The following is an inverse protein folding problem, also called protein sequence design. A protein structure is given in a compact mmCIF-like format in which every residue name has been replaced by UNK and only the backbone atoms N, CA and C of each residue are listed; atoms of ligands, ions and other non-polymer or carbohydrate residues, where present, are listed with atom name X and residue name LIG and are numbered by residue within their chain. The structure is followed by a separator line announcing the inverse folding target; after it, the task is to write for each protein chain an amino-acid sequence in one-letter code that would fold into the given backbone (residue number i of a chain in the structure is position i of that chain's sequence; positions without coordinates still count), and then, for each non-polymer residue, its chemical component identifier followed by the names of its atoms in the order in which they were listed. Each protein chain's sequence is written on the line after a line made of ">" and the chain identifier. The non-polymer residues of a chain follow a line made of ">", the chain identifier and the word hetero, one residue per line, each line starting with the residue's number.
data_IF_521712991700
#
_entry.id   IF_521712991700
#
_cell.length_a   1.000
_cell.length_b   1.000
_cell.length_c   1.000
_cell.angle_alpha   90.00
_cell.angle_beta   90.00
_cell.angle_gamma   90.00
#
_symmetry.space_group_name_H-M   'P 1'
#
loop_
_entity.id
_entity.type
_entity.pdbx_description
1 polymer ?
#
# COMPACT_ATOMS: atom_id res chain seq x y z
N UNK A 1 8.94 54.96 -14.09
CA UNK A 1 8.32 55.22 -12.78
C UNK A 1 7.35 53.86 -13.35
N UNK A 2 6.52 53.87 -14.04
CA UNK A 2 5.60 53.11 -14.99
C UNK A 2 6.04 51.51 -15.36
N UNK A 3 6.89 51.91 -16.29
CA UNK A 3 7.67 50.32 -16.39
C UNK A 3 8.39 49.25 -15.27
N UNK A 4 8.90 50.14 -13.67
CA UNK A 4 9.55 49.22 -13.74
C UNK A 4 8.02 48.28 -12.60
N UNK A 5 7.18 49.11 -12.28
CA UNK A 5 5.96 48.65 -11.76
C UNK A 5 5.17 47.73 -12.62
N UNK A 6 5.03 47.80 -13.98
CA UNK A 6 4.81 46.95 -14.78
C UNK A 6 5.50 45.56 -14.74
N UNK A 7 6.98 45.31 -14.66
CA UNK A 7 7.52 44.69 -14.43
C UNK A 7 7.31 43.45 -13.04
N UNK A 8 6.94 44.49 -12.18
CA UNK A 8 6.80 43.36 -10.74
C UNK A 8 5.48 42.92 -10.96
N UNK A 9 4.35 43.65 -11.54
CA UNK A 9 3.64 42.99 -11.69
C UNK A 9 3.32 41.59 -12.44
N UNK A 10 4.13 41.66 -13.69
CA UNK A 10 4.20 40.15 -14.01
C UNK A 10 5.02 39.49 -13.66
N UNK A 11 6.02 40.19 -12.94
CA UNK A 11 7.13 38.41 -11.66
C UNK A 11 6.15 38.31 -10.85
N UNK A 12 5.42 39.16 -10.06
CA UNK A 12 3.96 38.70 -9.20
C UNK A 12 2.98 37.53 -9.94
N UNK A 13 2.58 38.20 -10.91
CA UNK A 13 1.40 36.91 -11.88
C UNK A 13 2.32 35.87 -12.35
N UNK A 14 3.52 35.86 -12.34
CA UNK A 14 3.78 34.51 -12.51
C UNK A 14 4.01 33.40 -11.69
N UNK A 15 4.64 34.18 -10.40
CA UNK A 15 4.91 33.42 -9.38
C UNK A 15 3.42 32.95 -8.69
N UNK A 16 2.55 33.73 -9.02
CA UNK A 16 0.98 32.99 -8.45
C UNK A 16 0.54 32.46 -9.73
N UNK A 17 1.19 32.30 -10.56
CA UNK A 17 0.61 31.02 -12.06
C UNK A 17 1.66 29.92 -11.45
N UNK A 18 2.31 29.80 -11.52
CA UNK A 18 3.33 29.13 -10.40
C UNK A 18 3.31 28.03 -9.22
N UNK A 19 2.83 28.56 -8.49
CA UNK A 19 2.09 28.64 -7.36
C UNK A 19 0.35 27.82 -7.17
N UNK A 20 -0.16 28.61 -8.26
CA UNK A 20 -1.24 27.79 -8.16
C UNK A 20 -1.05 26.35 -9.39
N UNK A 21 -0.13 26.52 -10.23
CA UNK A 21 0.03 25.23 -11.44
C UNK A 21 0.58 24.06 -10.03
N UNK A 22 1.46 24.55 -8.90
CA UNK A 22 1.54 23.65 -7.99
C UNK A 22 0.79 22.92 -7.26
N UNK A 23 -0.67 23.90 -7.03
CA UNK A 23 -1.33 23.69 -5.95
C UNK A 23 -2.28 22.63 -7.23
N UNK A 24 -2.27 22.66 -8.45
CA UNK A 24 -2.97 21.97 -8.90
C UNK A 24 -2.40 20.82 -9.24
N UNK A 25 -0.85 20.76 -9.33
CA UNK A 25 -0.25 19.26 -9.78
C UNK A 25 -0.84 18.37 -8.60
N UNK A 26 -1.85 16.88 -8.25
CA UNK A 26 -1.53 16.66 -7.57
C UNK A 26 -0.31 15.91 -7.49
N UNK A 27 0.60 16.03 -6.73
CA UNK A 27 1.66 14.76 -6.42
C UNK A 27 1.31 13.00 -6.17
N UNK A 28 1.96 13.01 -6.92
CA UNK A 28 2.04 11.62 -7.36
C UNK A 28 2.40 10.56 -6.56
N UNK A 29 1.93 10.24 -5.37
CA UNK A 29 2.30 9.12 -4.37
C UNK A 29 2.13 7.75 -4.65
N UNK A 30 3.75 7.27 -4.62
CA UNK A 30 3.56 5.63 -4.55
C UNK A 30 4.24 4.81 -3.35
N UNK A 31 3.43 3.78 -3.46
CA UNK A 31 4.03 3.03 -2.64
C UNK A 31 4.51 1.28 -3.28
N UNK A 32 5.31 0.79 -2.29
CA UNK A 32 5.39 -0.42 -2.71
C UNK A 32 6.04 -1.44 -1.23
N UNK A 33 6.23 -2.71 -1.65
CA UNK A 33 6.04 -3.59 -0.80
C UNK A 33 7.71 -4.50 -0.59
N UNK A 34 8.37 -4.31 0.10
CA UNK A 34 9.67 -4.51 0.38
C UNK A 34 9.69 -6.35 1.14
N UNK A 35 9.36 -7.36 0.31
CA UNK A 35 9.26 -8.26 1.67
C UNK A 35 10.30 -9.33 1.99
N UNK A 36 11.84 -8.95 1.15
CA UNK A 36 12.56 -9.57 1.58
C UNK A 36 13.46 -8.30 2.31
N UNK A 37 13.09 -8.42 3.88
CA UNK A 37 13.73 -7.42 5.04
C UNK A 37 15.46 -7.95 4.81
N UNK A 38 15.82 -8.57 4.83
CA UNK A 38 17.01 -8.84 4.89
C UNK A 38 17.76 -8.60 3.76
N UNK A 39 18.03 -7.80 2.84
CA UNK A 39 18.66 -6.94 2.07
C UNK A 39 18.86 -5.82 2.59
N UNK A 40 17.68 -4.69 3.59
CA UNK A 40 18.26 -3.54 4.25
C UNK A 40 19.23 -3.55 4.17
N UNK A 41 20.03 -4.81 5.24
CA UNK A 41 21.48 -4.72 5.77
C UNK A 41 22.60 -3.90 4.85
N UNK A 42 22.67 -4.44 4.04
CA UNK A 42 23.26 -4.08 2.60
C UNK A 42 23.14 -2.88 2.11
N UNK A 43 21.85 -3.08 1.34
CA UNK A 43 21.41 -2.42 0.11
C UNK A 43 20.52 -1.51 1.02
N UNK A 44 20.28 -0.47 1.71
CA UNK A 44 19.56 0.53 2.12
C UNK A 44 20.19 1.93 1.16
N UNK A 45 21.16 2.25 0.81
CA UNK A 45 21.17 3.10 0.14
C UNK A 45 20.73 3.15 -1.36
N UNK A 46 20.91 1.80 -1.95
CA UNK A 46 20.32 1.72 -2.92
C UNK A 46 18.54 2.14 -3.14
N UNK A 47 18.32 0.82 -2.06
CA UNK A 47 16.84 1.06 -1.97
C UNK A 47 16.23 2.43 -2.00
N UNK A 48 16.82 3.50 -1.09
CA UNK A 48 16.29 4.68 -1.11
C UNK A 48 16.47 5.26 -2.47
N UNK A 49 17.49 5.62 -2.89
CA UNK A 49 17.63 5.97 -4.06
C UNK A 49 16.90 5.58 -5.20
N UNK A 50 16.87 4.15 -5.44
CA UNK A 50 15.69 3.74 -6.36
C UNK A 50 14.30 4.19 -5.99
N UNK A 51 13.75 4.14 -4.68
CA UNK A 51 12.47 4.49 -4.28
C UNK A 51 12.01 6.02 -4.02
N UNK A 52 13.19 6.60 -3.90
CA UNK A 52 13.07 8.36 -4.50
C UNK A 52 12.97 8.40 -5.76
N UNK A 53 14.00 7.99 -6.78
CA UNK A 53 14.06 8.37 -8.04
C UNK A 53 12.81 7.51 -9.19
N UNK A 54 12.04 6.48 -8.02
CA UNK A 54 10.38 6.59 -8.27
C UNK A 54 9.06 7.18 -7.93
N UNK A 55 9.49 7.94 -7.20
CA UNK A 55 8.52 8.60 -6.71
C UNK A 55 7.66 8.18 -5.35
N UNK A 56 8.45 7.03 -4.33
CA UNK A 56 7.99 6.15 -3.67
C UNK A 56 8.35 6.74 -2.19
N UNK A 57 7.20 7.28 -1.41
CA UNK A 57 6.96 7.70 -0.72
C UNK A 57 6.54 6.90 0.81
N UNK A 58 6.06 5.57 0.36
CA UNK A 58 5.63 4.66 1.27
C UNK A 58 5.97 3.29 0.70
N UNK A 59 6.70 2.70 2.26
CA UNK A 59 7.23 1.31 1.70
C UNK A 59 6.76 0.62 3.07
N UNK A 60 6.12 -0.72 2.47
CA UNK A 60 5.56 -1.74 3.44
C UNK A 60 6.39 -2.61 3.56
N UNK A 61 6.99 -2.67 4.45
CA UNK A 61 8.46 -3.53 4.85
C UNK A 61 8.01 -4.76 5.88
N UNK A 62 7.91 -6.12 4.94
CA UNK A 62 8.22 -7.35 5.62
C UNK A 62 9.11 -7.10 6.97
N UNK A 63 8.65 -7.60 8.38
CA UNK A 63 9.12 -7.74 9.14
C UNK A 63 9.40 -9.41 9.41
N UNK A 64 11.03 -9.65 9.49
CA UNK A 64 11.44 -11.29 9.59
C UNK A 64 12.37 -11.44 11.08
N UNK A 65 11.94 -11.98 11.76
CA UNK A 65 12.82 -12.51 12.65
C UNK A 65 14.36 -12.44 12.59
N UNK A 66 14.42 -12.70 11.78
CA UNK A 66 16.41 -13.21 11.72
C UNK A 66 17.12 -11.26 11.32
N UNK A 67 16.47 -10.61 11.22
CA UNK A 67 16.77 -8.99 11.08
C UNK A 67 16.80 -8.54 11.98
N UNK A 68 17.75 -8.37 12.66
CA UNK A 68 17.69 -7.20 13.92
C UNK A 68 17.20 -5.82 13.97
N UNK A 69 16.66 -5.54 15.40
CA UNK A 69 15.58 -4.35 15.36
C UNK A 69 17.40 -3.19 15.00
N UNK A 70 17.95 -3.20 15.16
CA UNK A 70 19.06 -2.17 15.10
C UNK A 70 19.44 -1.56 13.26
N UNK A 71 19.10 -2.84 12.36
CA UNK A 71 19.01 -2.85 11.09
C UNK A 71 17.86 -1.99 10.57
N UNK A 72 16.39 -2.38 10.71
CA UNK A 72 15.58 -1.74 10.81
C UNK A 72 15.70 -0.13 11.32
N UNK A 73 16.35 -0.13 12.40
CA UNK A 73 16.28 1.69 12.86
C UNK A 73 17.23 2.20 11.77
N UNK A 74 18.26 1.76 11.40
CA UNK A 74 18.91 2.21 10.43
C UNK A 74 18.35 3.02 8.91
N UNK A 75 17.93 1.33 8.40
CA UNK A 75 16.69 1.91 7.25
C UNK A 75 15.71 2.72 7.73
N UNK A 76 15.08 2.61 8.59
CA UNK A 76 14.05 3.85 8.95
C UNK A 76 14.74 5.33 8.81
N UNK A 77 15.33 5.09 9.86
CA UNK A 77 16.17 6.72 9.70
C UNK A 77 16.51 7.12 8.47
N UNK A 78 17.17 6.20 7.34
CA UNK A 78 17.77 6.78 6.04
C UNK A 78 16.55 6.98 5.36
N UNK A 79 15.17 6.45 5.15
CA UNK A 79 14.33 6.42 4.69
C UNK A 79 13.32 7.82 5.14
N UNK A 80 13.59 8.16 6.31
CA UNK A 80 13.13 9.20 6.72
C UNK A 80 13.70 11.02 6.48
N UNK A 81 14.79 10.33 6.00
CA UNK A 81 15.57 11.59 5.34
C UNK A 81 15.47 11.61 4.15
N UNK A 82 14.91 10.80 3.47
CA UNK A 82 14.37 10.92 1.85
C UNK A 82 13.41 11.02 1.80
N UNK A 83 12.33 11.29 2.75
CA UNK A 83 10.93 11.83 2.75
C UNK A 83 10.20 10.38 2.40
N UNK A 84 10.64 9.29 2.98
CA UNK A 84 10.04 7.95 2.81
C UNK A 84 9.61 7.66 3.91
N UNK A 85 7.71 6.99 4.23
CA UNK A 85 7.37 6.11 5.47
C UNK A 85 7.49 4.87 5.25
N UNK A 86 7.98 4.34 6.52
CA UNK A 86 8.01 3.24 6.41
C UNK A 86 6.70 2.31 7.40
N UNK A 87 5.99 1.61 7.22
CA UNK A 87 5.13 0.44 7.51
C UNK A 87 5.64 -0.64 7.84
N UNK A 88 5.41 -1.41 8.82
CA UNK A 88 5.77 -2.87 9.02
C UNK A 88 4.24 -3.59 8.59
N UNK A 89 5.00 -4.11 7.80
CA UNK A 89 4.32 -5.33 7.21
C UNK A 89 4.41 -6.90 7.94
N UNK A 90 3.35 -7.56 7.74
CA UNK A 90 2.98 -8.86 7.93
C UNK A 90 1.62 -9.52 7.53
N UNK A 91 1.39 -11.03 7.67
CA UNK A 91 0.07 -10.99 7.58
C UNK A 91 0.52 -12.77 6.89
N UNK A 92 -0.09 -13.31 7.04
CA UNK A 92 -0.63 -15.02 6.84
C UNK A 92 -1.63 -15.20 6.48
N UNK A 93 -2.23 -16.17 5.36
CA UNK A 93 -3.96 -16.63 5.43
C UNK A 93 -4.14 -17.23 6.41
N UNK A 94 -3.73 -17.95 7.08
CA UNK A 94 -4.42 -18.34 8.83
C UNK A 94 -4.58 -17.65 9.69
N UNK A 95 -4.48 -16.57 9.65
CA UNK A 95 -4.30 -15.59 10.66
C UNK A 95 -5.91 -14.63 10.41
N UNK A 96 -6.62 -15.25 9.27
CA UNK A 96 -8.24 -15.38 9.43
C UNK A 96 -8.74 -16.40 10.61
N UNK A 97 -8.33 -17.50 10.80
CA UNK A 97 -9.30 -18.15 11.27
C UNK A 97 -8.75 -17.62 13.56
N UNK A 98 -10.09 -17.66 13.63
CA UNK A 98 -10.15 -17.41 15.58
C UNK A 98 -8.84 -17.66 15.91
N UNK A 99 -8.39 -19.23 15.94
CA UNK A 99 -6.89 -19.44 17.09
C UNK A 99 -6.01 -18.80 17.02
N UNK A 100 -5.84 -18.05 15.17
CA UNK A 100 -4.25 -17.28 15.18
C UNK A 100 -4.92 -15.63 15.28
N UNK A 101 -5.62 -16.01 15.48
CA UNK A 101 -5.97 -14.24 15.90
C UNK A 101 -5.17 -13.67 17.26
N UNK A 102 -3.84 -14.18 18.04
CA UNK A 102 -3.37 -14.26 18.82
C UNK A 102 -1.86 -13.76 18.22
N UNK A 103 -1.62 -14.29 17.10
CA UNK A 103 -0.43 -14.14 16.19
C UNK A 103 -0.23 -12.22 15.21
N UNK A 104 -1.51 -12.22 14.95
CA UNK A 104 -1.80 -10.59 14.66
C UNK A 104 -1.47 -9.83 15.76
N UNK A 105 -2.15 -9.99 16.82
CA UNK A 105 -2.14 -9.26 17.95
C UNK A 105 -0.54 -9.16 18.71
N UNK A 106 0.05 -10.90 18.49
CA UNK A 106 1.57 -9.90 18.67
C UNK A 106 2.31 -9.15 17.95
N UNK A 107 2.56 -9.33 16.62
CA UNK A 107 3.12 -8.71 15.34
C UNK A 107 2.86 -7.17 16.16
N UNK A 108 1.73 -6.68 16.49
CA UNK A 108 1.17 -5.26 16.44
C UNK A 108 1.88 -4.84 17.44
N UNK A 109 1.74 -5.58 18.81
CA UNK A 109 2.54 -5.52 20.20
C UNK A 109 4.23 -5.59 19.70
N UNK A 110 4.52 -6.44 19.03
CA UNK A 110 6.49 -6.46 18.65
C UNK A 110 6.58 -4.88 18.18
N UNK A 111 5.79 -4.65 16.83
CA UNK A 111 5.91 -3.12 16.87
C UNK A 111 5.75 -1.80 17.49
N UNK A 112 4.62 -1.99 18.71
CA UNK A 112 4.70 -1.10 19.55
C UNK A 112 5.88 -1.15 20.48
N UNK A 113 6.07 -2.46 20.57
CA UNK A 113 7.80 -2.28 21.79
C UNK A 113 9.06 -1.94 21.01
N UNK A 114 8.88 -2.04 19.43
CA UNK A 114 9.84 -1.75 19.02
C UNK A 114 9.96 -0.10 19.02
N UNK A 115 8.66 0.33 18.61
CA UNK A 115 8.48 2.16 18.74
C UNK A 115 8.79 2.44 19.85
N UNK A 116 8.77 1.74 20.41
CA UNK A 116 8.72 2.59 22.18
C UNK A 116 10.52 2.27 22.48
N UNK A 117 11.13 1.71 22.12
CA UNK A 117 12.32 1.47 22.38
C UNK A 117 12.62 2.12 21.31
N UNK A 118 12.50 2.75 20.13
CA UNK A 118 13.69 3.52 19.18
C UNK A 118 13.20 5.13 19.14
N UNK A 119 14.03 5.80 18.58
CA UNK A 119 14.14 7.08 18.33
C UNK A 119 13.07 7.41 17.55
N UNK A 120 12.21 9.04 17.85
CA UNK A 120 11.36 8.87 16.85
C UNK A 120 11.73 8.91 15.12
N UNK A 121 12.67 9.16 14.74
CA UNK A 121 12.81 9.15 13.36
C UNK A 121 13.23 7.10 13.23
N UNK A 122 13.19 6.35 13.92
CA UNK A 122 13.42 4.90 13.61
C UNK A 122 12.02 4.46 14.12
N UNK A 123 11.45 4.70 14.14
CA UNK A 123 10.06 4.21 14.15
C UNK A 123 9.19 3.74 13.15
N UNK A 124 8.60 2.62 12.88
CA UNK A 124 7.61 2.72 11.77
C UNK A 124 6.40 3.82 12.20
N UNK A 125 5.91 4.14 11.06
CA UNK A 125 4.51 5.34 11.05
C UNK A 125 3.39 4.50 10.96
N UNK A 126 3.06 3.35 10.74
CA UNK A 126 2.15 2.77 10.51
C UNK A 126 2.22 0.74 10.81
N UNK A 127 1.35 -0.55 10.69
CA UNK A 127 1.44 -1.36 10.19
C UNK A 127 0.46 -1.52 9.28
N UNK A 128 0.83 -2.45 8.60
CA UNK A 128 0.25 -2.64 6.97
C UNK A 128 -0.14 -4.67 7.33
N UNK A 129 -1.46 -5.07 7.50
CA UNK A 129 -1.66 -6.03 7.36
C UNK A 129 -2.31 -6.92 5.89
N UNK A 130 -1.61 -8.01 5.73
CA UNK A 130 -1.50 -8.92 4.56
C UNK A 130 -2.33 -10.38 4.56
N UNK A 131 -3.26 -10.50 5.04
CA UNK A 131 -4.34 -11.58 5.05
C UNK A 131 -5.16 -11.86 4.20
N UNK A 132 -5.01 -13.19 3.71
CA UNK A 132 -5.61 -13.56 2.42
C UNK A 132 -6.37 -14.95 2.42
N UNK A 133 -7.48 -14.65 2.93
CA UNK A 133 -8.26 -16.44 3.46
C UNK A 133 -8.60 -16.54 2.33
N UNK A 134 -8.91 -16.49 1.42
CA UNK A 134 -9.28 -16.68 0.24
C UNK A 134 -8.03 -18.20 0.01
N UNK A 135 -7.03 -17.95 0.04
CA UNK A 135 -6.27 -18.76 -0.28
C UNK A 135 -6.46 -20.22 0.69
N UNK A 136 -7.09 -20.22 1.85
CA UNK A 136 -7.25 -21.34 2.83
C UNK A 136 -8.34 -22.26 2.17
N UNK A 137 -8.49 -23.39 2.30
CA UNK A 137 -8.85 -24.79 1.83
C UNK A 137 -10.44 -24.26 2.47
N UNK A 138 -10.18 -23.60 3.74
CA UNK A 138 -11.73 -23.29 4.22
C UNK A 138 -12.52 -22.56 3.78
N UNK A 139 -11.97 -21.71 2.32
CA UNK A 139 -12.88 -20.79 1.49
C UNK A 139 -12.98 -21.34 0.84
N UNK A 140 -13.15 -22.39 0.40
CA UNK A 140 -13.97 -23.40 -0.78
C UNK A 140 -15.21 -23.66 -0.42
N UNK A 141 -15.62 -24.15 0.71
CA UNK A 141 -16.95 -24.52 1.54
C UNK A 141 -16.67 -23.81 3.11
N UNK A 142 -17.02 -22.95 3.91
CA UNK A 142 -17.13 -22.53 4.65
C UNK A 142 -16.94 -21.36 4.41
N UNK A 143 -16.82 -20.22 3.32
CA UNK A 143 -16.43 -19.08 3.55
C UNK A 143 -16.90 -17.75 4.22
N UNK A 144 -18.30 -17.75 4.59
CA UNK A 144 -18.83 -17.23 5.84
C UNK A 144 -18.65 -17.14 6.73
N UNK A 145 -18.17 -18.57 7.48
CA UNK A 145 -17.58 -18.82 8.16
C UNK A 145 -16.18 -18.15 8.69
N UNK A 146 -15.40 -18.21 7.56
CA UNK A 146 -13.78 -17.60 7.32
C UNK A 146 -14.23 -16.37 7.62
N UNK A 147 -14.93 -15.45 7.06
CA UNK A 147 -15.20 -14.10 7.13
C UNK A 147 -15.37 -13.79 8.44
N UNK A 148 -16.50 -14.50 9.19
CA UNK A 148 -17.22 -14.01 10.57
C UNK A 148 -16.00 -13.99 11.50
N UNK A 149 -15.04 -15.30 11.04
CA UNK A 149 -14.04 -15.30 12.21
C UNK A 149 -12.77 -13.92 12.26
N UNK A 150 -12.76 -13.43 10.32
CA UNK A 150 -11.46 -12.66 10.31
C UNK A 150 -12.10 -11.55 10.69
N UNK A 151 -13.35 -11.22 10.49
CA UNK A 151 -13.96 -9.85 11.10
C UNK A 151 -13.68 -9.76 12.30
N UNK A 152 -13.45 -10.60 13.34
CA UNK A 152 -13.84 -10.51 14.75
C UNK A 152 -12.30 -10.36 14.76
N UNK A 153 -10.97 -11.18 14.49
CA UNK A 153 -9.58 -10.73 14.44
C UNK A 153 -9.19 -9.30 14.09
N UNK A 154 -9.73 -8.89 12.99
CA UNK A 154 -9.83 -7.41 12.25
C UNK A 154 -10.10 -6.48 13.39
N UNK A 155 -11.07 -6.75 14.33
CA UNK A 155 -11.83 -5.53 14.91
C UNK A 155 -10.44 -5.61 16.23
N UNK A 156 -10.16 -6.93 16.85
CA UNK A 156 -9.03 -7.11 17.98
C UNK A 156 -8.00 -6.28 17.33
N UNK A 157 -7.35 -6.66 15.76
CA UNK A 157 -6.27 -5.64 15.86
C UNK A 157 -6.52 -4.56 15.17
N UNK A 158 -7.24 -3.69 14.68
CA UNK A 158 -7.51 -2.26 14.78
C UNK A 158 -7.35 -2.34 16.03
N UNK A 159 -7.84 -2.27 16.86
CA UNK A 159 -8.05 -1.89 18.73
C UNK A 159 -6.96 -1.81 19.26
N UNK A 160 -6.16 -2.92 19.33
CA UNK A 160 -4.65 -3.07 19.47
C UNK A 160 -4.10 -2.13 18.89
N UNK A 161 -4.38 -1.96 17.94
CA UNK A 161 -3.53 -0.79 16.67
C UNK A 161 -3.92 0.94 17.20
N UNK A 162 -5.13 1.21 17.49
CA UNK A 162 -5.79 1.89 18.43
C UNK A 162 -4.89 3.02 19.34
N UNK A 163 -4.85 1.84 20.34
CA UNK A 163 -4.59 1.71 22.05
C UNK A 163 -3.14 1.84 21.83
N UNK A 164 -2.21 1.99 20.57
CA UNK A 164 -0.87 2.09 20.80
C UNK A 164 -0.40 3.12 19.82
N UNK A 165 -1.43 3.81 19.42
CA UNK A 165 -1.31 4.85 18.34
C UNK A 165 -0.60 4.44 16.91
N UNK A 166 -0.63 3.51 16.50
CA UNK A 166 0.53 2.74 14.69
C UNK A 166 -1.19 3.11 14.13
N UNK A 167 -0.37 3.55 12.87
CA UNK A 167 -1.44 3.66 11.77
C UNK A 167 -1.71 2.39 11.22
N UNK A 168 -3.03 2.07 10.91
CA UNK A 168 -3.37 0.72 10.58
C UNK A 168 -3.71 0.56 9.29
N UNK A 169 -3.27 -0.39 8.18
CA UNK A 169 -3.76 -0.76 6.93
C UNK A 169 -3.80 -1.66 6.81
N UNK A 170 -4.68 -2.50 5.53
CA UNK A 170 -4.82 -3.55 5.07
C UNK A 170 -4.70 -4.07 3.62
N UNK A 171 -3.96 -5.46 2.77
CA UNK A 171 -4.46 -5.25 1.96
C UNK A 171 -5.68 -6.07 1.53
N UNK A 172 -6.35 -5.66 0.61
CA UNK A 172 -7.58 -6.39 0.42
C UNK A 172 -7.69 -7.19 -1.03
N UNK A 173 -8.14 -7.94 -1.65
CA UNK A 173 -8.90 -7.95 -2.99
C UNK A 173 -10.22 -7.16 -2.90
N UNK A 174 -10.06 -6.39 -4.41
CA UNK A 174 -10.90 -5.99 -5.40
C UNK A 174 -12.66 -6.05 -5.09
N UNK A 175 -12.69 -7.59 -5.05
CA UNK A 175 -14.35 -8.40 -4.84
C UNK A 175 -14.48 -8.27 -3.95
N UNK A 176 -13.83 -7.77 -3.04
CA UNK A 176 -14.63 -7.40 -1.34
C UNK A 176 -15.83 -6.58 -1.56
N UNK A 177 -16.20 -6.01 -2.26
CA UNK A 177 -17.32 -5.11 -2.58
C UNK A 177 -18.87 -5.65 -3.13
N UNK A 178 -18.36 -7.08 -3.70
CA UNK A 178 -19.41 -7.63 -4.24
C UNK A 178 -20.14 -8.65 -3.21
N UNK A 179 -19.57 -8.80 -1.66
CA UNK A 179 -19.91 -9.24 -1.01
C UNK A 179 -20.84 -8.61 0.02
N UNK A 180 -21.92 -8.53 0.38
CA UNK A 180 -22.49 -8.03 1.74
C UNK A 180 -21.92 -8.55 3.19
N UNK A 181 -21.89 -7.10 4.00
CA UNK A 181 -21.41 -7.54 5.64
C UNK A 181 -22.50 -7.62 6.30
N UNK A 182 -22.43 -9.12 7.11
CA UNK A 182 -23.59 -9.28 7.96
C UNK A 182 -23.24 -8.55 8.98
N UNK A 183 -21.83 -7.61 9.66
CA UNK A 183 -21.34 -6.65 10.27
C UNK A 183 -21.52 -5.37 10.28
N UNK A 184 -21.98 -5.01 9.12
CA UNK A 184 -22.37 -3.67 8.85
C UNK A 184 -23.83 -3.26 9.38
N UNK A 185 -23.52 -2.42 10.23
CA UNK A 185 -25.10 -1.69 11.01
C UNK A 185 -25.70 -1.10 9.74
N UNK A 186 -26.81 -1.76 9.83
CA UNK A 186 -28.02 -1.24 8.32
C UNK A 186 -27.18 -1.40 6.89
N UNK A 187 -26.59 -2.18 6.69
CA UNK A 187 -26.32 -2.45 5.29
C UNK A 187 -25.07 -2.06 4.63
N UNK A 188 -24.06 -2.94 3.66
CA UNK A 188 -23.06 -2.30 2.98
C UNK A 188 -22.06 -3.43 2.51
N UNK A 189 -21.09 -3.45 1.61
CA UNK A 189 -20.36 -4.26 1.53
C UNK A 189 -19.45 -4.26 2.62
N UNK A 190 -18.66 -5.46 2.34
CA UNK A 190 -17.93 -6.00 3.17
C UNK A 190 -15.84 -5.39 2.91
N UNK A 191 -15.88 -4.55 1.66
CA UNK A 191 -15.23 -3.97 1.51
C UNK A 191 -15.65 -2.19 2.20
N UNK A 192 -16.26 -1.78 2.71
CA UNK A 192 -16.81 -0.55 3.09
C UNK A 192 -16.70 -1.27 4.62
N UNK A 193 -17.28 -1.97 5.09
CA UNK A 193 -16.51 -2.46 6.49
C UNK A 193 -15.20 -2.78 7.03
N UNK A 194 -14.61 -3.24 5.95
CA UNK A 194 -12.67 -3.34 6.44
C UNK A 194 -12.46 -2.03 6.10
N UNK A 195 -12.82 -0.99 5.04
CA UNK A 195 -12.42 0.34 5.27
C UNK A 195 -12.75 0.87 6.44
N UNK A 196 -14.12 0.92 6.93
CA UNK A 196 -14.11 1.65 8.32
C UNK A 196 -13.49 1.32 9.20
N UNK A 197 -12.99 0.18 9.61
CA UNK A 197 -12.26 -0.36 10.73
C UNK A 197 -10.44 -0.11 10.70
N UNK A 198 -9.79 0.23 9.20
CA UNK A 198 -8.81 0.41 9.37
C UNK A 198 -8.01 2.31 8.12
N UNK A 199 -7.38 2.95 8.74
CA UNK A 199 -7.19 3.84 8.24
C UNK A 199 -6.82 4.01 6.80
N UNK A 200 -6.28 2.94 6.53
CA UNK A 200 -6.06 3.17 5.05
C UNK A 200 -6.42 1.07 4.86
N UNK A 201 -6.36 1.39 3.20
CA UNK A 201 -6.52 -0.29 2.66
C UNK A 201 -5.85 -0.08 1.71
N UNK A 202 -4.57 -0.96 0.74
CA UNK A 202 -4.36 -0.88 -1.04
C UNK A 202 -5.42 -2.11 -0.79
N UNK A 203 -6.31 -2.15 -2.34
CA UNK A 203 -6.96 -2.98 -3.14
C UNK A 203 -5.82 -3.51 -4.26
N UNK A 204 -6.27 -4.83 -4.21
CA UNK A 204 -5.03 -5.42 -5.01
C UNK A 204 -5.98 -5.66 -6.56
N UNK A 205 -5.97 -4.17 -7.31
CA UNK A 205 -6.94 -4.35 -8.71
C UNK A 205 -5.99 -4.46 -9.68
N UNK A 206 -5.42 -5.78 -9.18
CA UNK A 206 -3.97 -6.25 -10.63
C UNK A 206 -4.62 -5.89 -11.80
N UNK A 207 -4.21 -5.23 -12.72
CA UNK A 207 -4.60 -5.47 -14.53
C UNK A 207 -3.33 -4.51 -15.13
N UNK A 208 -3.12 -4.95 -15.98
CA UNK A 208 -2.28 -4.19 -16.95
C UNK A 208 -3.04 -2.85 -17.50
N UNK A 209 -3.61 -2.66 -17.17
CA UNK A 209 -4.52 -0.81 -17.89
C UNK A 209 -5.08 0.02 -16.85
N UNK A 210 -4.74 0.81 -16.56
CA UNK A 210 -5.14 1.88 -15.53
C UNK A 210 -6.13 2.20 -15.33
N UNK A 211 -7.16 2.13 -16.83
CA UNK A 211 -8.72 2.28 -17.12
C UNK A 211 -9.38 0.94 -15.90
N UNK A 212 -9.05 0.24 -16.07
CA UNK A 212 -9.54 -1.59 -15.10
C UNK A 212 -8.85 -1.41 -13.79
N UNK A 213 -7.40 -0.99 -13.49
CA UNK A 213 -7.11 -0.83 -12.03
C UNK A 213 -8.21 -0.06 -11.10
N UNK A 214 -8.65 1.72 -11.87
CA UNK A 214 -9.11 2.42 -11.33
C UNK A 214 -11.04 1.71 -11.39
N UNK A 215 -11.11 1.20 -12.47
CA UNK A 215 -12.74 0.74 -12.35
C UNK A 215 -12.75 -0.51 -10.98
N UNK A 216 -12.09 -1.16 -10.96
CA UNK A 216 -11.88 -2.50 -10.08
C UNK A 216 -11.52 -1.98 -8.76
N UNK A 217 -11.23 -0.51 -8.73
CA UNK A 217 -10.86 0.54 -6.86
C UNK A 217 -11.96 1.61 -6.74
N UNK A 218 -12.81 1.48 -7.50
CA UNK A 218 -14.15 2.67 -7.34
C UNK A 218 -14.84 2.65 -6.28
N UNK A 219 -15.28 1.83 -6.37
CA UNK A 219 -16.37 1.50 -4.64
C UNK A 219 -15.46 1.80 -3.86
N UNK A 220 -14.30 1.12 -4.10
CA UNK A 220 -13.88 1.53 -2.50
C UNK A 220 -13.19 2.61 -2.43
N UNK A 221 -13.14 3.39 -3.38
CA UNK A 221 -12.55 4.65 -3.54
C UNK A 221 -13.91 5.77 -3.28
N UNK A 222 -14.95 5.08 -3.58
CA UNK A 222 -16.27 6.41 -3.09
C UNK A 222 -16.51 5.85 -1.60
N UNK A 223 -16.48 4.46 -1.23
CA UNK A 223 -17.00 3.99 0.20
C UNK A 223 -15.63 4.78 1.04
N UNK A 224 -14.36 5.13 0.88
CA UNK A 224 -13.46 5.65 1.74
C UNK A 224 -13.26 6.86 1.49
N UNK A 225 -14.07 7.88 0.57
CA UNK A 225 -14.00 9.35 0.53
C UNK A 225 -15.59 9.45 1.33
N UNK A 226 -16.45 8.67 1.65
CA UNK A 226 -17.88 8.74 2.40
C UNK A 226 -17.14 9.07 4.33
N UNK A 227 -15.95 7.69 4.07
CA UNK A 227 -15.26 7.17 5.52
C UNK A 227 -14.38 8.35 5.81
N UNK A 228 -13.80 9.29 5.38
CA UNK A 228 -12.50 9.82 5.17
C UNK A 228 -11.14 8.94 5.78
N UNK A 229 -11.39 7.86 4.68
CA UNK A 229 -10.19 6.99 4.73
C UNK A 229 -9.38 6.90 3.47
N UNK A 230 -8.46 6.59 3.64
CA UNK A 230 -7.48 5.99 2.39
C UNK A 230 -7.43 5.01 1.52
N UNK A 231 -7.11 4.83 -0.04
CA UNK A 231 -6.96 4.02 -0.55
C UNK A 231 -6.02 3.92 -1.88
N UNK A 232 -4.71 3.02 -1.68
CA UNK A 232 -3.80 2.47 -2.60
C UNK A 232 -4.00 1.42 -3.69
N UNK A 233 -4.49 1.86 -4.92
CA UNK A 233 -4.62 1.27 -6.07
C UNK A 233 -3.61 0.25 -6.32
N UNK A 234 -3.80 -0.74 -6.08
CA UNK A 234 -2.50 -2.28 -6.28
C UNK A 234 -2.10 -2.44 -7.91
N UNK A 235 -0.56 -2.20 -7.99
CA UNK A 235 -0.26 -2.69 -9.62
C UNK A 235 0.46 -3.88 -8.92
N UNK A 236 0.77 -4.81 -10.02
CA UNK A 236 1.44 -6.18 -10.25
C UNK A 236 2.47 -6.10 -11.31
N UNK A 237 3.30 -6.55 -10.89
CA UNK A 237 5.01 -6.07 -11.67
C UNK A 237 5.59 -7.61 -11.98
N UNK A 238 5.15 -8.57 -11.03
CA UNK A 238 5.68 -10.00 -11.11
C UNK A 238 4.89 -10.55 -12.17
N UNK A 239 6.16 -12.09 -12.43
CA UNK A 239 4.71 -12.97 -12.81
C UNK A 239 3.84 -13.91 -12.19
N UNK A 240 2.37 -13.71 -12.72
CA UNK A 240 1.41 -14.92 -12.31
C UNK A 240 0.62 -15.67 -13.25
N UNK A 241 0.95 -16.60 -12.55
CA UNK A 241 -0.12 -17.89 -13.07
C UNK A 241 -1.39 -17.70 -13.89
N UNK A 242 -2.38 -16.67 -13.17
CA UNK A 242 -3.61 -16.09 -13.41
C UNK A 242 -3.86 -15.50 -14.67
N UNK A 243 -3.05 -14.72 -15.23
CA UNK A 243 -2.72 -14.42 -16.61
C UNK A 243 -1.97 -12.78 -16.89
N UNK A 244 -1.36 -12.80 -17.84
CA UNK A 244 -0.50 -11.77 -18.27
C UNK A 244 -1.68 -10.54 -18.46
N UNK A 245 -2.93 -10.27 -18.49
CA UNK A 245 -3.43 -9.24 -17.72
C UNK A 245 -3.66 -8.62 -17.12
N UNK A 246 -3.05 -9.60 -15.91
CA UNK A 246 -3.17 -9.07 -14.35
C UNK A 246 -1.88 -8.69 -13.93
N UNK A 247 -0.70 -8.28 -14.79
CA UNK A 247 0.69 -8.14 -14.58
C UNK A 247 1.33 -7.26 -15.26
N UNK A 248 1.72 -6.07 -15.28
CA UNK A 248 3.11 -5.51 -16.15
C UNK A 248 4.42 -6.41 -16.25
N UNK A 249 4.21 -7.73 -15.88
CA UNK A 249 5.34 -8.64 -16.07
C UNK A 249 6.27 -8.56 -17.50
N UNK A 250 5.58 -8.63 -18.95
CA UNK A 250 5.45 -8.86 -19.97
C UNK A 250 5.36 -7.33 -20.82
N UNK A 251 5.29 -6.49 -19.78
CA UNK A 251 5.23 -4.77 -20.61
C UNK A 251 5.95 -4.19 -20.41
N UNK A 252 6.42 -3.20 -20.88
CA UNK A 252 7.64 -2.08 -21.05
C UNK A 252 7.41 -1.46 -20.06
N UNK A 253 8.53 -0.78 -18.97
CA UNK A 253 8.29 0.38 -18.25
C UNK A 253 7.73 1.41 -19.12
N UNK A 254 7.53 2.31 -20.04
CA UNK A 254 6.99 3.69 -20.57
C UNK A 254 5.45 2.95 -20.65
N UNK A 255 5.43 1.44 -20.86
CA UNK A 255 3.51 1.16 -20.83
C UNK A 255 2.96 1.31 -19.51
N UNK A 256 3.68 0.96 -18.75
CA UNK A 256 3.70 0.92 -17.05
C UNK A 256 3.20 2.48 -16.86
N UNK A 257 4.21 2.92 -16.91
CA UNK A 257 4.04 4.63 -16.16
C UNK A 257 3.00 5.23 -17.17
N UNK A 258 2.51 4.94 -18.41
CA UNK A 258 1.51 5.60 -19.30
C UNK A 258 0.46 5.12 -18.25
N UNK A 259 0.21 3.56 -18.12
CA UNK A 259 -1.05 3.03 -17.26
C UNK A 259 -1.34 3.48 -16.42
N UNK A 260 0.13 3.19 -15.03
CA UNK A 260 -0.54 4.34 -13.72
C UNK A 260 -0.75 5.48 -13.74
N UNK A 261 0.21 6.21 -14.67
CA UNK A 261 -0.37 7.63 -15.17
C UNK A 261 -1.91 8.03 -15.34
N UNK A 262 -2.92 7.23 -15.86
CA UNK A 262 -4.35 6.90 -15.48
C UNK A 262 -4.90 6.76 -14.53
N UNK A 263 -4.28 6.28 -13.86
CA UNK A 263 -4.91 5.63 -12.20
C UNK A 263 -4.77 7.14 -11.49
N UNK A 264 -3.56 7.54 -11.39
CA UNK A 264 -3.41 8.94 -10.95
C UNK A 264 -4.50 10.09 -11.28
N UNK A 265 -4.50 9.85 -12.77
CA UNK A 265 -5.35 11.05 -13.41
C UNK A 265 -6.96 11.06 -13.18
N UNK A 266 -7.83 9.39 -12.91
CA UNK A 266 -9.05 9.29 -12.62
C UNK A 266 -9.11 9.36 -11.43
N UNK A 267 -7.99 8.98 -10.25
CA UNK A 267 -7.63 8.82 -8.74
C UNK A 267 -8.04 9.95 -8.02
N UNK A 268 -7.24 11.16 -9.31
CA UNK A 268 -7.35 12.72 -8.08
C UNK A 268 -8.67 13.12 -8.09
N UNK A 269 -9.63 12.81 -8.36
CA UNK A 269 -11.37 12.92 -8.16
C UNK A 269 -11.68 12.80 -6.76
N UNK A 270 -10.88 11.76 -6.19
CA UNK A 270 -11.21 10.88 -4.89
C UNK A 270 -10.39 11.49 -3.69
N UNK A 271 -11.14 12.00 -2.65
CA UNK A 271 -10.27 12.63 -1.59
C UNK A 271 -9.27 11.78 -0.90
N UNK A 272 -9.88 10.12 -1.10
CA UNK A 272 -9.23 9.18 -0.37
C UNK A 272 -8.30 8.60 -1.05
N UNK A 273 -8.06 8.56 -2.37
CA UNK A 273 -7.44 8.29 -3.09
C UNK A 273 -5.73 8.48 -2.40
N UNK A 274 -4.66 7.74 -2.14
CA UNK A 274 -3.51 8.00 -1.56
C UNK A 274 -2.17 7.78 -2.83
N UNK A 275 -3.06 6.91 -3.28
CA UNK A 275 -1.83 6.75 -4.75
C UNK A 275 -1.57 5.52 -5.26
N UNK A 276 -0.53 4.93 -6.09
CA UNK A 276 -0.48 3.97 -6.45
C UNK A 276 0.68 2.81 -5.81
N UNK A 277 0.25 1.24 -5.23
CA UNK A 277 1.07 0.95 -4.76
C UNK A 277 1.48 -0.83 -5.23
N UNK A 278 2.47 -0.12 -5.63
CA UNK A 278 3.10 -1.21 -7.20
C UNK A 278 3.78 -2.24 -5.79
N UNK A 279 3.46 -3.49 -6.61
CA UNK A 279 3.67 -4.85 -6.07
C UNK A 279 4.98 -5.39 -7.09
N UNK A 280 5.97 -5.88 -6.72
CA UNK A 280 7.19 -5.22 -5.02
C UNK A 280 7.96 -5.15 -5.29
N UNK A 281 8.89 -4.34 -4.99
CA UNK A 281 10.16 -3.69 -5.15
C UNK A 281 11.33 -3.98 -5.47
N UNK A 282 11.63 -5.08 -5.66
CA UNK A 282 12.41 -6.42 -6.04
C UNK A 282 12.07 -6.67 -7.71
N UNK A 283 10.81 -6.71 -7.98
CA UNK A 283 10.28 -6.63 -9.43
C UNK A 283 10.48 -5.67 -10.51
N UNK A 284 9.81 -4.62 -9.36
CA UNK A 284 9.93 -3.45 -10.07
C UNK A 284 11.80 -2.67 -10.22
N UNK A 285 12.42 -2.95 -9.18
CA UNK A 285 14.03 -2.89 -8.93
C UNK A 285 14.81 -3.50 -10.44
N UNK A 286 14.60 -4.73 -10.54
CA UNK A 286 14.82 -5.72 -11.78
C UNK A 286 13.82 -5.06 -13.01
N UNK A 287 13.28 -4.99 -13.12
CA UNK A 287 12.85 -4.07 -14.18
C UNK A 287 12.96 -3.09 -14.92
N UNK A 288 13.39 -1.93 -13.88
CA UNK A 288 13.88 -0.45 -14.23
C UNK A 288 15.60 -0.86 -14.55
N UNK A 289 16.29 -1.56 -14.06
CA UNK A 289 17.57 -2.23 -14.49
C UNK A 289 17.65 -3.05 -15.22
N UNK A 290 16.70 -3.43 -16.06
CA UNK A 290 17.00 -4.49 -17.00
C UNK A 290 17.51 -5.71 -16.85
N UNK A 291 17.30 -6.47 -15.32
CA UNK A 291 17.61 -7.84 -14.82
C UNK A 291 16.35 -8.45 -15.19
N UNK A 292 16.63 -10.13 -15.45
CA UNK A 292 15.70 -10.69 -16.08
C UNK A 292 14.61 -10.95 -14.63
N UNK A 293 13.51 -11.06 -14.61
CA UNK A 293 12.49 -11.98 -13.34
C UNK A 293 12.31 -13.10 -14.26
N UNK A 294 12.73 -13.49 -12.52
CA UNK A 294 12.14 -14.86 -12.89
C UNK A 294 10.78 -15.08 -13.20
N UNK A 295 10.08 -16.26 -14.12
CA UNK A 295 9.03 -16.13 -14.03
C UNK A 295 8.55 -17.32 -13.04
N UNK A 296 7.95 -17.61 -12.28
CA UNK A 296 7.15 -18.40 -11.09
C UNK A 296 7.29 -20.10 -11.80
N UNK A 297 7.81 -21.10 -11.30
CA UNK A 297 7.64 -22.30 -12.06
C UNK A 297 6.32 -22.48 -12.21
N UNK A 298 5.64 -23.43 -13.30
CA UNK A 298 4.76 -24.24 -12.81
C UNK A 298 5.00 -25.37 -11.96
N UNK A 299 4.53 -24.89 -10.66
CA UNK A 299 4.89 -26.13 -9.49
C UNK A 299 3.50 -27.16 -10.45
N UNK A 300 3.98 -28.27 -10.36
CA UNK A 300 2.96 -29.38 -10.73
C UNK A 300 1.83 -29.21 -9.38
N UNK A 301 0.50 -29.21 -9.44
CA UNK A 301 -0.55 -29.22 -9.00
C UNK A 301 -0.59 -30.78 -8.12
#
# INVERSE_FOLDING_TARGET
>A
MKAKWAILALLFCLLLLSWLLKWFSHEEHKATWLWDASIIAEQTPEIISFSKAQGVDTIFLQIQDEVPDATYRKFIAAAGQAEIEVHALNGHADWAYTEKREEGLAFIEKVRTYNAASAKNERFEGVQLDVEPYQLKRWENEQDSVIAEWSENMKAWTQAGDDAGLYMSAAIPFWLDARESAESEGGGTFSRWVIDHFDAVAIMAYRDRGQQMYDLSKEELDEADELGKKVWVGAELADTHEGDHLTFFSKSITNMDEEMKKVFDLGASHSSFAGVAVHHYEAWYAKENGIPLARKSEETK
#
